data_IF_954518886046
#
_entry.id   IF_954518886046
#
_cell.length_a   1.000
_cell.length_b   1.000
_cell.length_c   1.000
_cell.angle_alpha   90.00
_cell.angle_beta   90.00
_cell.angle_gamma   90.00
#
_symmetry.space_group_name_H-M   'P 1'
#
loop_
_entity.id
_entity.type
_entity.pdbx_description
1 polymer ?
#
# COMPACT_ATOMS: atom_id res chain seq x y z
N UNK A 1 32.99 -38.56 38.56
CA UNK A 1 32.88 -37.16 39.43
C UNK A 1 34.38 -36.29 39.25
N UNK A 2 34.20 -35.00 39.08
CA UNK A 2 35.49 -33.86 38.81
C UNK A 2 36.24 -34.81 39.01
N UNK A 3 37.64 -33.95 38.42
CA UNK A 3 38.28 -32.50 38.76
C UNK A 3 39.48 -32.37 38.10
N UNK A 4 39.97 -30.80 37.21
CA UNK A 4 41.18 -30.17 36.97
C UNK A 4 41.96 -31.19 35.92
N UNK A 5 42.54 -30.22 35.43
CA UNK A 5 43.22 -28.69 35.18
C UNK A 5 43.55 -28.68 34.08
N UNK A 6 43.26 -27.25 33.38
CA UNK A 6 44.32 -27.13 32.25
C UNK A 6 45.48 -26.72 31.91
N UNK A 7 46.00 -26.42 30.87
CA UNK A 7 45.62 -25.90 29.83
C UNK A 7 46.42 -26.38 28.35
N UNK A 8 45.13 -25.71 27.08
CA UNK A 8 46.63 -25.10 26.31
C UNK A 8 45.88 -24.47 24.97
N UNK A 9 46.36 -22.87 24.80
CA UNK A 9 45.80 -21.96 24.02
C UNK A 9 46.84 -22.24 22.68
N UNK A 10 46.21 -23.04 21.46
CA UNK A 10 46.16 -23.44 20.25
C UNK A 10 45.59 -22.82 18.93
N UNK A 11 46.14 -21.34 18.50
CA UNK A 11 45.38 -20.65 17.90
C UNK A 11 45.34 -21.43 15.98
N UNK A 12 44.71 -22.14 15.54
CA UNK A 12 45.16 -22.39 14.06
C UNK A 12 43.69 -21.78 13.41
N UNK A 13 44.07 -20.80 12.57
CA UNK A 13 43.34 -20.54 11.48
C UNK A 13 42.81 -21.09 10.83
N UNK A 14 40.99 -21.04 10.74
CA UNK A 14 40.53 -21.94 9.17
C UNK A 14 39.15 -21.43 9.77
N UNK A 15 38.79 -20.55 8.17
CA UNK A 15 37.79 -20.61 7.24
C UNK A 15 36.75 -20.29 7.47
N UNK A 16 35.66 -18.93 7.26
CA UNK A 16 34.80 -18.33 6.49
C UNK A 16 33.63 -18.12 7.90
N UNK A 17 33.11 -16.73 7.75
CA UNK A 17 31.72 -16.35 7.68
C UNK A 17 31.89 -15.01 6.79
N UNK A 18 31.61 -15.68 4.94
CA UNK A 18 30.80 -14.59 4.79
C UNK A 18 29.54 -14.13 4.96
N UNK A 19 29.53 -13.22 5.46
CA UNK A 19 27.62 -12.86 6.58
C UNK A 19 27.52 -12.55 4.45
N UNK A 20 26.93 -13.62 4.19
CA UNK A 20 25.98 -12.84 2.73
C UNK A 20 24.63 -12.59 3.87
N UNK A 21 24.53 -11.30 3.71
CA UNK A 21 23.38 -10.45 3.98
C UNK A 21 22.51 -11.07 3.03
N UNK A 22 21.50 -11.92 3.13
CA UNK A 22 20.40 -11.98 2.47
C UNK A 22 19.40 -11.07 2.68
N UNK A 23 19.13 -9.89 2.51
CA UNK A 23 18.77 -9.17 2.00
C UNK A 23 17.28 -9.78 0.92
N UNK A 24 16.82 -10.42 1.84
CA UNK A 24 15.20 -10.68 1.23
C UNK A 24 14.68 -9.73 0.43
N UNK A 25 15.05 -9.30 -0.53
CA UNK A 25 14.50 -8.62 -1.38
C UNK A 25 13.08 -9.48 -2.08
N UNK A 26 11.42 -9.01 -1.14
CA UNK A 26 11.00 -9.58 -1.67
C UNK A 26 10.78 -9.35 -2.92
N UNK A 27 11.16 -10.12 -3.90
CA UNK A 27 10.95 -9.87 -5.36
C UNK A 27 9.15 -9.40 -5.30
N UNK A 28 9.50 -7.98 -6.65
CA UNK A 28 8.20 -7.66 -6.51
C UNK A 28 7.80 -8.15 -8.23
N UNK A 29 7.46 -9.44 -7.94
CA UNK A 29 6.80 -10.39 -8.87
C UNK A 29 5.89 -9.45 -9.65
N UNK A 30 5.68 -9.04 -10.52
CA UNK A 30 4.89 -8.77 -11.27
C UNK A 30 3.65 -8.50 -10.67
N UNK A 31 3.26 -7.56 -9.46
CA UNK A 31 2.06 -7.93 -8.90
C UNK A 31 1.43 -7.65 -9.38
N UNK A 32 -0.23 -8.54 -10.02
CA UNK A 32 -1.10 -8.11 -10.92
C UNK A 32 -2.24 -7.15 -9.82
N UNK A 33 -1.74 -6.23 -8.76
CA UNK A 33 -2.87 -5.87 -8.42
C UNK A 33 -2.68 -3.96 -8.38
N UNK A 34 -3.50 -3.13 -8.08
CA UNK A 34 -3.57 -1.96 -8.04
C UNK A 34 -3.85 -1.59 -6.48
N UNK A 35 -3.30 -0.96 -5.88
CA UNK A 35 -4.14 -0.06 -4.75
C UNK A 35 -4.96 0.94 -4.79
N UNK A 36 -6.20 0.78 -4.52
CA UNK A 36 -6.88 2.10 -4.61
C UNK A 36 -7.19 2.65 -3.06
N UNK A 37 -6.73 3.86 -2.83
CA UNK A 37 -6.69 5.02 -2.15
C UNK A 37 -8.00 5.20 -1.61
N UNK A 38 -8.22 5.33 -1.15
CA UNK A 38 -10.22 6.17 -0.44
C UNK A 38 -9.42 7.27 0.86
N UNK A 39 -9.81 8.45 -0.06
CA UNK A 39 -9.09 9.80 0.64
C UNK A 39 -11.02 10.29 2.01
N UNK A 40 -10.01 10.88 2.78
CA UNK A 40 -11.22 11.77 3.62
C UNK A 40 -10.34 12.72 3.98
N UNK A 41 -10.80 14.00 3.48
CA UNK A 41 -9.86 15.35 4.48
C UNK A 41 -10.95 16.14 5.16
N UNK A 42 -10.49 16.82 6.46
CA UNK A 42 -10.86 17.29 7.48
C UNK A 42 -10.65 18.19 7.82
N UNK A 43 -10.96 19.50 7.63
CA UNK A 43 -10.26 20.89 8.56
C UNK A 43 -10.72 21.57 9.13
N UNK A 44 -9.78 21.51 10.73
CA UNK A 44 -10.24 22.05 12.21
C UNK A 44 -9.67 23.24 12.17
N UNK A 45 -10.69 24.55 12.33
CA UNK A 45 -9.92 24.87 12.96
C UNK A 45 -9.91 25.18 14.62
N UNK A 46 -8.52 25.35 14.63
CA UNK A 46 -8.70 25.04 16.32
C UNK A 46 -9.35 26.63 17.27
N UNK A 47 -10.11 26.88 17.75
CA UNK A 47 -10.94 27.60 18.56
C UNK A 47 -10.02 28.22 19.47
N UNK A 48 -8.56 27.55 19.89
CA UNK A 48 -7.66 27.94 21.15
C UNK A 48 -6.67 28.27 20.78
N UNK A 49 -6.59 28.69 19.58
CA UNK A 49 -4.69 29.26 19.18
C UNK A 49 -5.06 30.88 18.74
N UNK A 50 -4.36 31.49 19.68
CA UNK A 50 -4.36 33.21 19.03
C UNK A 50 -3.42 32.94 17.59
N UNK A 51 -3.20 31.75 17.11
CA UNK A 51 -2.91 32.45 15.61
C UNK A 51 -3.77 31.95 14.65
N UNK A 52 -4.98 31.31 14.88
CA UNK A 52 -6.13 31.33 13.64
C UNK A 52 -5.65 30.36 12.82
N UNK A 53 -4.62 29.41 13.01
CA UNK A 53 -4.40 28.43 12.15
C UNK A 53 -4.96 27.12 11.69
N UNK A 54 -5.77 26.33 10.58
CA UNK A 54 -6.14 25.68 10.62
C UNK A 54 -5.86 24.33 10.36
N UNK A 55 -6.06 23.36 10.49
CA UNK A 55 -5.04 22.03 10.61
C UNK A 55 -6.34 21.34 9.78
N UNK A 56 -5.16 21.03 8.90
CA UNK A 56 -5.88 19.81 7.86
C UNK A 56 -5.44 18.68 8.17
N UNK A 57 -6.38 17.67 8.23
CA UNK A 57 -6.21 16.27 8.87
C UNK A 57 -6.71 14.81 7.20
N UNK A 58 -5.90 14.41 7.29
CA UNK A 58 -6.50 13.52 6.01
C UNK A 58 -6.46 12.11 6.38
N UNK A 59 -7.43 11.15 5.91
CA UNK A 59 -7.63 9.93 6.79
C UNK A 59 -7.91 9.04 5.22
N UNK A 60 -7.16 8.24 5.12
CA UNK A 60 -7.09 6.71 3.90
C UNK A 60 -7.53 5.56 4.35
N UNK A 61 -7.82 4.79 3.25
CA UNK A 61 -7.86 3.56 3.52
C UNK A 61 -7.97 2.74 1.85
N UNK A 62 -6.80 1.82 2.00
CA UNK A 62 -6.36 1.26 0.91
C UNK A 62 -7.24 -0.17 0.93
N UNK A 63 -7.43 -0.09 -0.60
CA UNK A 63 -7.96 -1.48 -0.87
C UNK A 63 -7.47 -2.39 -2.07
N UNK A 64 -6.64 -3.44 -2.43
CA UNK A 64 -6.15 -3.77 -3.27
C UNK A 64 -6.96 -4.32 -4.11
N UNK A 65 -7.00 -4.04 -5.46
CA UNK A 65 -7.38 -4.67 -7.00
C UNK A 65 -6.40 -5.33 -7.61
N UNK A 66 -7.25 -6.93 -7.46
CA UNK A 66 -6.63 -7.82 -8.37
C UNK A 66 -7.19 -7.69 -9.79
N UNK A 67 -6.39 -7.72 -11.34
CA UNK A 67 -6.61 -8.05 -12.57
C UNK A 67 -5.98 -8.93 -13.26
N UNK A 68 -4.71 -10.35 -12.35
CA UNK A 68 -4.35 -11.11 -12.85
C UNK A 68 -5.60 -12.32 -13.53
N UNK A 69 -7.08 -12.36 -13.29
CA UNK A 69 -7.81 -12.99 -13.97
C UNK A 69 -8.13 -12.39 -15.53
N UNK A 70 -8.13 -11.30 -15.70
CA UNK A 70 -8.70 -10.03 -17.19
C UNK A 70 -7.38 -10.05 -17.78
N UNK A 71 -7.99 -10.50 -19.36
CA UNK A 71 -7.09 -9.97 -20.48
C UNK A 71 -7.69 -8.55 -20.56
N UNK A 72 -6.41 -7.52 -20.69
CA UNK A 72 -6.46 -6.54 -20.70
C UNK A 72 -6.08 -5.77 -21.70
N UNK A 73 -6.19 -6.78 -22.70
CA UNK A 73 -5.95 -6.41 -24.33
C UNK A 73 -7.58 -6.80 -25.18
N UNK A 74 -8.63 -6.85 -24.15
CA UNK A 74 -9.87 -6.82 -24.60
C UNK A 74 -10.43 -5.73 -23.81
N UNK A 75 -11.81 -5.78 -24.84
CA UNK A 75 -12.45 -4.03 -24.40
C UNK A 75 -13.28 -4.89 -22.71
N UNK A 76 -13.38 -5.98 -22.69
CA UNK A 76 -14.03 -6.47 -21.74
C UNK A 76 -13.39 -6.70 -20.20
N UNK A 77 -12.06 -7.00 -20.47
CA UNK A 77 -11.04 -7.07 -19.51
C UNK A 77 -11.39 -5.48 -18.70
N UNK A 78 -10.85 -4.84 -19.72
CA UNK A 78 -10.45 -3.34 -19.05
C UNK A 78 -11.46 -2.66 -18.32
N UNK A 79 -12.73 -3.62 -18.85
CA UNK A 79 -14.17 -2.33 -18.14
C UNK A 79 -14.28 -3.37 -16.64
N UNK A 80 -14.14 -4.67 -17.18
CA UNK A 80 -13.98 -5.20 -15.42
C UNK A 80 -13.35 -4.81 -14.22
N UNK A 81 -12.18 -4.42 -15.32
CA UNK A 81 -11.00 -4.17 -13.93
C UNK A 81 -11.34 -3.11 -13.09
N UNK A 82 -12.02 -1.98 -14.53
CA UNK A 82 -12.66 -0.52 -13.97
C UNK A 82 -13.60 -0.83 -13.31
N UNK A 83 -14.24 -1.78 -13.34
CA UNK A 83 -15.47 -2.05 -12.05
C UNK A 83 -15.04 -2.39 -11.28
N UNK A 84 -14.30 -2.97 -11.01
CA UNK A 84 -13.24 -3.57 -9.74
C UNK A 84 -13.04 -2.27 -8.46
N UNK A 85 -12.37 -1.16 -9.81
CA UNK A 85 -11.68 0.00 -8.80
C UNK A 85 -13.05 0.74 -8.47
N UNK A 86 -14.25 1.11 -9.56
CA UNK A 86 -15.06 1.62 -8.85
C UNK A 86 -15.53 0.78 -7.31
N UNK A 87 -15.83 -0.20 -7.19
CA UNK A 87 -16.63 -1.06 -6.04
C UNK A 87 -15.59 -0.57 -4.93
N UNK A 88 -14.53 -0.70 -5.45
CA UNK A 88 -12.79 -0.93 -4.28
C UNK A 88 -13.44 0.58 -3.57
N UNK A 89 -13.01 1.30 -4.51
CA UNK A 89 -13.71 2.78 -4.04
C UNK A 89 -14.39 3.41 -3.27
N UNK A 90 -15.84 2.67 -3.58
CA UNK A 90 -17.16 2.61 -2.66
C UNK A 90 -17.20 2.49 -1.46
N UNK A 91 -16.66 0.79 -1.50
CA UNK A 91 -15.95 0.25 -0.18
C UNK A 91 -15.44 1.50 0.88
N UNK A 92 -14.46 1.37 0.13
CA UNK A 92 -13.39 2.41 1.01
C UNK A 92 -13.33 3.49 1.83
N UNK A 93 -14.44 4.18 0.78
CA UNK A 93 -15.32 5.34 1.34
C UNK A 93 -16.62 5.18 2.26
N UNK A 94 -17.04 4.17 1.95
CA UNK A 94 -17.99 3.53 2.95
C UNK A 94 -17.31 3.43 4.46
N UNK A 95 -16.66 2.71 4.33
CA UNK A 95 -15.72 2.21 5.44
C UNK A 95 -14.93 3.60 6.35
N UNK A 96 -14.38 4.58 5.41
CA UNK A 96 -14.35 5.74 6.21
C UNK A 96 -15.53 6.52 6.94
N UNK A 97 -16.29 6.15 5.90
CA UNK A 97 -17.36 7.47 6.32
C UNK A 97 -17.88 6.56 8.00
N UNK A 98 -18.07 5.28 8.33
CA UNK A 98 -18.67 4.55 9.15
C UNK A 98 -17.30 5.21 10.69
N UNK A 99 -15.83 5.02 10.07
CA UNK A 99 -15.12 5.44 10.67
C UNK A 99 -14.62 6.86 11.66
N UNK A 100 -15.10 7.69 10.67
CA UNK A 100 -15.21 9.16 10.99
C UNK A 100 -16.52 9.52 10.57
N UNK A 101 -17.38 9.75 11.19
CA UNK A 101 -19.29 9.90 10.51
C UNK A 101 -19.26 11.52 10.88
N UNK A 102 -18.24 11.90 11.45
CA UNK A 102 -18.42 13.30 12.27
C UNK A 102 -17.34 14.31 10.56
N UNK A 103 -16.47 13.83 9.87
CA UNK A 103 -15.79 14.66 8.49
C UNK A 103 -16.85 14.47 7.07
N UNK A 104 -17.32 15.24 6.81
CA UNK A 104 -18.04 14.98 6.14
C UNK A 104 -17.29 15.26 4.32
N UNK A 105 -16.85 14.30 3.77
CA UNK A 105 -16.13 14.81 1.99
C UNK A 105 -16.81 14.01 1.34
N UNK A 106 -17.57 13.92 0.00
CA UNK A 106 -18.48 13.93 -0.41
C UNK A 106 -16.93 13.76 -2.11
N UNK A 107 -15.79 13.90 -1.90
CA UNK A 107 -15.14 14.03 -3.29
C UNK A 107 -14.65 12.57 -3.35
N UNK A 108 -14.37 12.20 -1.60
CA UNK A 108 -13.75 10.67 -1.86
C UNK A 108 -14.03 9.50 -2.89
N UNK A 109 -15.46 9.30 -3.25
CA UNK A 109 -15.27 7.96 -4.54
C UNK A 109 -14.73 8.72 -5.38
N UNK A 110 -14.99 9.97 -5.96
CA UNK A 110 -14.33 10.47 -7.44
C UNK A 110 -12.48 10.53 -7.13
N UNK A 111 -12.15 11.06 -6.03
CA UNK A 111 -10.65 10.74 -5.69
C UNK A 111 -9.89 9.77 -5.69
N UNK A 112 -10.55 8.99 -5.25
CA UNK A 112 -9.92 7.39 -4.87
C UNK A 112 -9.85 6.68 -6.41
N UNK A 113 -11.20 7.28 -7.38
CA UNK A 113 -11.57 6.19 -8.96
C UNK A 113 -10.73 7.18 -10.00
N UNK A 114 -10.44 8.25 -9.78
CA UNK A 114 -9.52 9.32 -10.38
C UNK A 114 -7.90 8.87 -10.73
N UNK A 115 -7.56 8.56 -9.23
CA UNK A 115 -6.08 8.16 -8.79
C UNK A 115 -5.92 6.87 -8.82
N UNK A 116 -6.49 6.13 -8.53
CA UNK A 116 -6.64 4.43 -8.72
C UNK A 116 -6.48 4.04 -10.78
N UNK A 117 -7.32 5.19 -11.44
CA UNK A 117 -7.25 4.58 -12.76
C UNK A 117 -6.41 5.16 -13.57
N UNK A 118 -5.36 6.03 -13.11
CA UNK A 118 -4.07 6.81 -13.64
C UNK A 118 -2.62 5.26 -13.29
N UNK A 119 -2.88 4.21 -12.21
CA UNK A 119 -2.50 3.39 -12.36
C UNK A 119 -2.99 2.18 -13.67
N UNK A 120 -4.50 2.35 -13.16
CA UNK A 120 -4.87 1.01 -14.35
C UNK A 120 -4.63 1.37 -15.69
N UNK A 121 -4.86 2.86 -16.09
CA UNK A 121 -4.44 3.21 -17.62
C UNK A 121 -2.78 2.49 -18.09
N UNK A 122 -1.64 3.08 -17.30
CA UNK A 122 -0.46 2.90 -16.92
C UNK A 122 -0.07 1.31 -17.26
N UNK A 123 -1.18 0.22 -16.78
CA UNK A 123 -1.25 -1.31 -16.44
C UNK A 123 -1.91 -1.66 -17.98
N UNK A 124 -2.89 -0.76 -18.25
CA UNK A 124 -3.61 -1.62 -19.33
C UNK A 124 -2.96 -0.83 -20.97
N UNK A 125 -2.15 -0.19 -20.76
CA UNK A 125 -1.26 0.44 -22.05
C UNK A 125 -0.12 -0.61 -22.20
N UNK A 126 0.49 -0.86 -20.39
CA UNK A 126 1.69 -2.34 -20.97
C UNK A 126 1.22 -3.39 -21.36
N UNK A 127 0.48 -3.44 -21.09
CA UNK A 127 -0.80 -4.77 -21.79
C UNK A 127 -0.29 -4.82 -23.28
N UNK A 128 -0.40 -3.71 -23.98
CA UNK A 128 -1.01 -3.72 -25.23
C UNK A 128 0.55 -3.89 -26.00
N UNK A 129 1.81 -3.40 -25.35
CA UNK A 129 3.52 -3.24 -25.62
C UNK A 129 3.89 -4.68 -26.11
#
# INVERSE_FOLDING_TARGET
MVHLWKPTLVIAAGLALAATSDIALAQSSTSQEITVTAPRVSVHKEERTSSGMARVMVYSVDRQVSFGDLDLMTAAGIETFRARIREAAKEGCAQISKDYPLVKDSSCERVAIDQANLQANQIIEAARM
#
